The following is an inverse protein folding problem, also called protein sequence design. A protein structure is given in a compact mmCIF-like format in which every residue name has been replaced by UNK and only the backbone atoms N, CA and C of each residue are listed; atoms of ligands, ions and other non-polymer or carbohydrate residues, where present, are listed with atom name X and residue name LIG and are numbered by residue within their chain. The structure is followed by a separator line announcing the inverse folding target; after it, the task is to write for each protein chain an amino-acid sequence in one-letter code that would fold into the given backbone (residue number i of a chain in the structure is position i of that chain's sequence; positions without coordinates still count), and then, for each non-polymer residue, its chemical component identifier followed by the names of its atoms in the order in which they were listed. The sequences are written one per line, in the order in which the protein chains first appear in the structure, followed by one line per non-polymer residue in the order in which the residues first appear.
data_IF_000784616191
#
_entry.id   IF_000784616191
#
_cell.length_a   1.000
_cell.length_b   1.000
_cell.length_c   1.000
_cell.angle_alpha   90.00
_cell.angle_beta   90.00
_cell.angle_gamma   90.00
#
_symmetry.space_group_name_H-M   'P 1'
#
loop_
_entity.id
_entity.type
_entity.pdbx_description
1 polymer ?
#
# COMPACT_ATOMS: atom_id res chain seq x y z
N UNK A 1 -6.46 -6.41 8.71
CA UNK A 1 -5.43 -5.86 7.57
C UNK A 1 -4.23 -7.14 8.21
N UNK A 2 -4.08 -7.45 7.13
CA UNK A 2 -2.57 -8.17 6.89
C UNK A 2 -1.04 -7.57 6.07
N UNK A 3 0.15 -7.71 6.86
CA UNK A 3 0.87 -7.72 5.98
C UNK A 3 1.60 -8.24 5.04
N UNK A 4 1.84 -7.57 3.59
CA UNK A 4 1.91 -8.50 2.54
C UNK A 4 3.27 -9.53 2.28
N UNK A 5 4.50 -8.89 3.34
CA UNK A 5 5.38 -9.34 3.54
C UNK A 5 5.54 -10.64 4.04
N UNK A 6 5.37 -10.18 5.73
CA UNK A 6 5.40 -11.13 6.55
C UNK A 6 4.07 -12.22 6.92
N UNK A 7 2.79 -11.71 7.11
CA UNK A 7 1.59 -12.16 6.98
C UNK A 7 1.04 -11.98 8.29
N UNK A 8 1.48 -10.82 9.58
CA UNK A 8 1.68 -10.15 10.39
C UNK A 8 -0.06 -9.78 10.55
N UNK A 9 -0.90 -9.74 11.60
CA UNK A 9 -2.33 -9.36 11.33
C UNK A 9 -2.33 -7.89 12.48
N UNK A 10 -3.26 -6.84 11.70
CA UNK A 10 -3.31 -5.72 12.50
C UNK A 10 -5.02 -5.51 12.60
N UNK A 11 -5.83 -5.47 13.73
CA UNK A 11 -7.05 -5.45 13.89
C UNK A 11 -7.72 -4.11 13.42
N UNK A 12 -7.55 -3.42 13.29
CA UNK A 12 -8.31 -2.04 13.36
C UNK A 12 -6.98 -1.22 12.52
N UNK A 13 -8.06 -0.27 11.97
CA UNK A 13 -6.83 0.69 10.97
C UNK A 13 -6.96 2.03 12.06
N UNK A 14 -7.23 2.20 13.24
CA UNK A 14 -6.74 3.16 13.92
C UNK A 14 -5.28 2.20 14.53
N UNK A 15 -4.95 1.30 15.50
CA UNK A 15 -4.00 0.54 15.71
C UNK A 15 -2.94 0.48 14.52
N UNK A 16 -3.28 0.28 13.06
CA UNK A 16 -2.72 0.36 12.31
C UNK A 16 -1.56 1.88 12.21
N UNK A 17 -2.54 2.39 12.39
CA UNK A 17 -2.11 4.27 12.33
C UNK A 17 -0.65 4.38 13.30
N UNK A 18 -1.38 4.11 14.75
CA UNK A 18 -0.38 4.21 16.24
C UNK A 18 0.83 3.00 15.84
N UNK A 19 0.69 2.03 15.17
CA UNK A 19 1.90 1.38 14.50
C UNK A 19 2.91 2.05 13.65
N UNK A 20 2.70 2.89 12.93
CA UNK A 20 3.28 3.17 11.90
C UNK A 20 2.96 2.48 10.12
N UNK A 21 1.97 1.35 10.44
CA UNK A 21 2.17 0.83 9.17
C UNK A 21 2.08 1.51 7.97
N UNK A 22 2.73 0.69 7.35
CA UNK A 22 2.55 1.40 5.53
C UNK A 22 1.49 0.78 5.00
N UNK A 23 0.55 2.08 4.73
CA UNK A 23 -0.86 1.40 3.83
C UNK A 23 -0.82 0.86 2.36
N UNK A 24 0.55 1.13 1.97
CA UNK A 24 1.11 0.49 0.38
C UNK A 24 2.69 0.55 0.05
N UNK A 25 3.15 0.02 -0.71
CA UNK A 25 4.76 -0.20 -1.45
C UNK A 25 4.51 -0.43 -2.71
N UNK A 26 5.81 -0.31 -3.37
CA UNK A 26 5.72 -0.85 -4.87
C UNK A 26 6.81 -2.24 -5.16
N UNK A 27 6.98 -2.66 -5.70
CA UNK A 27 8.14 -3.71 -6.49
C UNK A 27 7.94 -3.27 -7.88
N UNK A 28 8.30 -2.76 -8.37
CA UNK A 28 8.42 -2.21 -10.02
C UNK A 28 7.06 -1.79 -10.39
N UNK A 29 6.32 -2.00 -10.81
CA UNK A 29 4.93 -1.31 -11.62
C UNK A 29 3.71 -2.55 -10.92
N UNK A 30 4.22 -3.15 -9.51
CA UNK A 30 3.44 -3.77 -9.13
C UNK A 30 3.02 -3.73 -7.48
N UNK A 31 2.02 -2.72 -7.31
CA UNK A 31 1.58 -2.26 -5.96
C UNK A 31 1.35 -3.51 -5.39
N UNK A 32 1.94 -3.35 -3.69
CA UNK A 32 1.50 -4.01 -2.30
C UNK A 32 0.54 -3.38 -1.63
N UNK A 33 -0.33 -4.35 -1.16
CA UNK A 33 -1.12 -3.92 0.03
C UNK A 33 -0.15 -3.42 1.44
N UNK A 34 -0.33 -3.46 2.47
CA UNK A 34 0.10 -2.93 3.88
C UNK A 34 1.41 -3.57 4.77
N UNK A 35 2.04 -2.91 4.68
CA UNK A 35 3.77 -3.57 5.01
C UNK A 35 3.13 -2.99 6.45
N UNK A 36 3.93 -4.22 7.56
CA UNK A 36 4.55 -3.65 9.31
C UNK A 36 5.45 -2.87 9.07
N UNK A 37 5.51 -2.65 10.51
CA UNK A 37 6.74 -1.43 10.42
C UNK A 37 8.40 -2.09 10.60
N UNK A 38 8.14 -3.05 10.74
CA UNK A 38 9.30 -4.03 10.58
C UNK A 38 9.95 -4.61 9.62
N UNK A 39 8.82 -4.46 8.62
CA UNK A 39 9.33 -5.05 7.10
C UNK A 39 9.03 -3.67 6.26
N UNK A 40 8.34 -2.71 6.81
CA UNK A 40 9.00 -1.33 6.20
C UNK A 40 10.23 -0.89 6.26
N UNK A 41 10.69 -0.60 7.33
CA UNK A 41 12.54 -0.75 7.64
C UNK A 41 13.41 -1.32 6.94
N UNK A 42 13.04 -3.07 6.69
CA UNK A 42 14.48 -3.86 6.46
C UNK A 42 14.30 -3.76 4.83
N UNK A 43 13.01 -3.70 4.27
CA UNK A 43 12.69 -4.30 2.85
C UNK A 43 12.32 -3.10 2.00
N UNK A 44 11.77 -1.99 2.60
CA UNK A 44 11.48 -1.05 2.12
C UNK A 44 12.33 0.16 1.53
N UNK A 45 12.11 1.74 1.23
CA UNK A 45 12.81 2.39 0.54
C UNK A 45 11.84 3.65 -0.10
N UNK A 46 12.06 4.77 0.19
CA UNK A 46 11.45 6.00 -0.70
C UNK A 46 12.46 6.11 -1.85
N UNK A 47 11.61 5.60 -3.10
CA UNK A 47 12.23 6.08 -4.22
C UNK A 47 12.70 7.30 -5.43
N UNK A 48 12.70 7.57 -6.25
CA UNK A 48 12.89 8.85 -6.74
C UNK A 48 11.44 9.74 -7.20
N UNK A 49 10.23 9.10 -6.98
CA UNK A 49 9.39 9.56 -6.89
C UNK A 49 8.63 10.12 -5.81
N UNK A 50 9.60 10.06 -4.39
CA UNK A 50 9.05 9.67 -3.09
C UNK A 50 7.86 8.58 -2.48
N UNK A 51 7.69 7.21 -3.71
CA UNK A 51 6.80 6.54 -3.44
C UNK A 51 7.75 4.86 -2.65
N UNK A 52 6.55 4.57 -1.41
CA UNK A 52 7.77 3.35 -0.97
C UNK A 52 7.54 2.45 -1.78
N UNK A 53 9.29 1.91 -1.89
CA UNK A 53 8.93 0.54 -2.91
C UNK A 53 10.08 -0.35 -2.22
N UNK A 54 10.18 -1.08 -2.35
CA UNK A 54 11.24 -2.28 -2.25
C UNK A 54 12.55 -2.26 -2.76
N UNK A 55 13.57 -1.98 -1.82
CA UNK A 55 15.13 -2.07 -2.58
C UNK A 55 15.20 -3.13 -2.96
N UNK A 56 16.32 -2.37 -4.11
CA UNK A 56 16.90 -3.09 -5.38
C UNK A 56 17.41 -4.48 -4.65
N UNK A 57 17.68 -4.72 -3.83
CA UNK A 57 18.88 -5.65 -3.72
C UNK A 57 17.69 -7.00 -3.31
N UNK A 58 16.20 -6.67 -2.91
CA UNK A 58 15.32 -7.53 -2.34
C UNK A 58 14.07 -7.92 -3.24
N UNK A 59 14.33 -6.85 -4.78
CA UNK A 59 13.36 -7.30 -5.83
C UNK A 59 13.45 -8.93 -6.22
N UNK A 60 12.35 -9.04 -6.58
CA UNK A 60 12.23 -10.32 -6.94
C UNK A 60 12.05 -11.71 -6.26
N UNK A 61 13.06 -11.08 -4.65
CA UNK A 61 13.20 -12.24 -4.23
C UNK A 61 12.14 -12.54 -2.72
N UNK A 62 11.28 -11.39 -2.78
CA UNK A 62 9.69 -11.58 -1.43
C UNK A 62 8.92 -12.36 -1.76
N UNK A 63 8.80 -13.41 -1.10
CA UNK A 63 7.27 -14.54 -1.23
C UNK A 63 6.45 -13.41 -0.37
N UNK A 64 5.43 -12.43 -1.22
CA UNK A 64 4.34 -12.05 -0.94
C UNK A 64 3.21 -12.53 -0.41
N UNK A 65 2.36 -12.16 0.39
CA UNK A 65 0.93 -12.53 0.72
C UNK A 65 -0.03 -12.18 0.58
N UNK A 66 -0.48 -11.13 -0.08
CA UNK A 66 -0.86 -10.14 -0.54
C UNK A 66 -2.53 -10.40 -1.26
N UNK A 67 -2.17 -11.46 -2.23
CA UNK A 67 -2.67 -12.04 -3.17
C UNK A 67 -4.06 -13.08 -2.82
N UNK A 68 -4.22 -13.09 -1.46
CA UNK A 68 -5.80 -13.75 -1.09
C UNK A 68 -6.55 -12.73 -0.67
N UNK A 69 -6.32 -11.62 -0.79
CA UNK A 69 -7.19 -10.05 -0.29
C UNK A 69 -8.10 -9.83 -1.62
N UNK A 70 -7.92 -10.24 -2.79
CA UNK A 70 -8.07 -9.27 -3.94
C UNK A 70 -9.68 -10.10 -4.68
N UNK A 71 -11.17 -10.77 -3.74
CA UNK A 71 -12.06 -11.22 -4.33
C UNK A 71 -12.80 -10.51 -4.14
N UNK A 72 -12.98 -9.12 -3.59
CA UNK A 72 -14.55 -8.80 -2.68
C UNK A 72 -14.02 -7.07 -2.44
N UNK A 73 -14.32 -6.66 -2.92
CA UNK A 73 -14.68 -5.23 -2.75
C UNK A 73 -13.35 -4.24 -3.57
N UNK A 74 -13.58 -3.59 -4.61
CA UNK A 74 -12.93 -2.58 -5.20
C UNK A 74 -14.07 -1.84 -5.93
N UNK A 75 -14.60 -1.07 -4.69
CA UNK A 75 -16.07 0.06 -5.06
C UNK A 75 -14.99 1.32 -5.09
N UNK A 76 -14.83 1.63 -6.94
CA UNK A 76 -14.28 2.66 -7.05
C UNK A 76 -15.50 3.81 -7.71
N UNK A 77 -15.49 4.83 -6.28
CA UNK A 77 -16.24 6.10 -6.31
C UNK A 77 -15.45 6.96 -7.01
N UNK A 78 -15.65 6.96 -8.18
CA UNK A 78 -15.09 8.05 -9.35
C UNK A 78 -16.05 9.49 -8.98
N UNK A 79 -15.35 10.37 -7.89
CA UNK A 79 -15.98 12.35 -8.55
C UNK A 79 -15.90 12.94 -9.04
N UNK A 80 -16.35 12.97 -10.59
CA UNK A 80 -16.71 13.94 -11.23
C UNK A 80 -16.88 15.23 -10.69
N UNK A 81 -16.08 16.22 -11.00
CA UNK A 81 -16.41 17.57 -10.41
C UNK A 81 -16.90 18.00 -11.94
N UNK A 82 -17.87 18.69 -12.00
CA UNK A 82 -18.44 19.35 -12.87
C UNK A 82 -18.59 20.85 -12.81
N UNK A 83 -17.69 21.55 -13.59
CA UNK A 83 -17.32 22.90 -13.34
C UNK A 83 -18.46 23.67 -14.11
N UNK A 84 -19.92 24.54 -13.45
CA UNK A 84 -20.91 25.23 -13.71
C UNK A 84 -20.09 26.50 -13.98
N UNK A 85 -19.86 26.67 -15.43
CA UNK A 85 -19.88 28.35 -15.37
C UNK A 85 -20.38 29.00 -15.93
N UNK A 86 -19.98 30.71 -14.92
CA UNK A 86 -21.41 31.65 -14.36
C UNK A 86 -21.88 32.29 -16.16
N UNK A 87 -23.13 31.90 -15.78
CA UNK A 87 -23.59 33.58 -16.99
C UNK A 87 -24.24 35.00 -16.05
N UNK A 88 -23.44 35.48 -16.74
CA UNK A 88 -24.07 37.34 -16.57
C UNK A 88 -25.81 37.24 -16.49
#
# INVERSE_FOLDING_TARGET
MKCAICGVTVNSVEEAIEQDWLPNFYEGEKEHEFACPNCAEVFLQVDENGEMAVKPEYRGKINYRDEEAGKEDILLVGVIIKEDEPKH
#
